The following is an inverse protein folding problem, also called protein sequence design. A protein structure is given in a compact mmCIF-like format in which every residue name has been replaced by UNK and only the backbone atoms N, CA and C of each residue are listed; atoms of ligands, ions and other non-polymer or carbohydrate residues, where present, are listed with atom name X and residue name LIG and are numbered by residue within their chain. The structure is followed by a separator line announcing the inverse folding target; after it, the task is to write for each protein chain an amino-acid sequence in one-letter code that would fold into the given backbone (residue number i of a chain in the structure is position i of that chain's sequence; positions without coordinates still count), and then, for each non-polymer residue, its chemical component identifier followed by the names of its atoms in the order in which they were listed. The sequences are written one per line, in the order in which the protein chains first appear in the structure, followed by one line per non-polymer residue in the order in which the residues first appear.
data_IF_478396849834
#
_entry.id   IF_478396849834
#
_cell.length_a   1.000
_cell.length_b   1.000
_cell.length_c   1.000
_cell.angle_alpha   90.00
_cell.angle_beta   90.00
_cell.angle_gamma   90.00
#
_symmetry.space_group_name_H-M   'P 1'
#
loop_
_entity.id
_entity.type
_entity.pdbx_description
1 polymer ?
#
# COMPACT_ATOMS: atom_id res chain seq x y z
N UNK A 1 -17.92 -59.04 -34.87
CA UNK A 1 -17.03 -59.08 -35.94
C UNK A 1 -15.58 -58.34 -36.15
N UNK A 2 -14.41 -58.71 -36.11
CA UNK A 2 -13.16 -58.68 -35.92
C UNK A 2 -12.91 -58.78 -37.34
N UNK A 3 -12.06 -58.21 -37.84
CA UNK A 3 -9.88 -57.91 -37.51
C UNK A 3 -10.09 -56.66 -38.60
N UNK A 4 -8.69 -56.21 -38.85
CA UNK A 4 -7.61 -56.46 -38.76
C UNK A 4 -6.58 -55.25 -38.69
N UNK A 5 -5.22 -56.22 -37.87
CA UNK A 5 -3.96 -55.46 -37.68
C UNK A 5 -3.48 -55.32 -39.29
N UNK A 6 -2.46 -54.12 -39.52
CA UNK A 6 -1.43 -53.85 -40.19
C UNK A 6 -0.13 -53.04 -39.29
N UNK A 7 0.56 -53.86 -39.47
CA UNK A 7 1.72 -53.14 -38.86
C UNK A 7 2.77 -52.88 -40.02
N UNK A 8 2.76 -51.57 -39.96
CA UNK A 8 4.44 -51.24 -41.08
C UNK A 8 5.73 -50.61 -40.38
N UNK A 9 6.83 -51.51 -39.95
CA UNK A 9 7.88 -51.73 -39.85
C UNK A 9 8.81 -50.69 -40.66
N UNK A 10 9.29 -49.35 -40.55
CA UNK A 10 10.49 -49.01 -41.06
C UNK A 10 11.56 -48.41 -40.47
N UNK A 11 12.74 -48.54 -40.98
CA UNK A 11 13.98 -48.77 -40.36
C UNK A 11 14.93 -47.18 -39.57
N UNK A 12 15.69 -47.76 -39.00
CA UNK A 12 16.84 -46.26 -38.56
C UNK A 12 17.82 -46.29 -39.82
N UNK A 13 18.04 -44.83 -39.85
CA UNK A 13 19.88 -44.45 -40.10
C UNK A 13 19.94 -43.91 -39.24
N UNK A 14 20.77 -43.95 -38.27
CA UNK A 14 22.13 -43.71 -37.18
C UNK A 14 23.10 -42.59 -38.19
N UNK A 15 23.05 -41.57 -38.05
CA UNK A 15 24.31 -40.79 -38.79
C UNK A 15 25.25 -39.87 -37.46
N UNK A 16 26.37 -40.32 -37.13
CA UNK A 16 27.04 -39.24 -36.05
C UNK A 16 27.63 -38.16 -36.97
N UNK A 17 26.96 -37.23 -36.45
CA UNK A 17 28.50 -35.60 -37.15
C UNK A 17 28.34 -35.18 -35.89
N UNK A 18 30.02 -35.34 -35.20
CA UNK A 18 30.93 -34.75 -34.87
C UNK A 18 31.27 -33.39 -35.07
N UNK A 19 30.64 -32.03 -34.41
CA UNK A 19 31.23 -30.91 -34.79
C UNK A 19 31.37 -30.07 -33.26
N UNK A 20 32.81 -30.41 -33.06
CA UNK A 20 33.72 -29.28 -32.24
C UNK A 20 33.18 -27.99 -32.48
N UNK A 21 32.51 -27.33 -31.91
CA UNK A 21 31.97 -25.58 -32.25
C UNK A 21 32.43 -24.95 -30.51
N UNK A 22 33.62 -24.08 -30.54
CA UNK A 22 34.22 -22.99 -29.85
C UNK A 22 32.96 -22.87 -28.58
N UNK A 23 33.34 -22.82 -27.53
CA UNK A 23 33.01 -22.10 -26.42
C UNK A 23 33.27 -20.70 -26.48
N UNK A 24 32.00 -20.04 -27.21
CA UNK A 24 32.35 -18.37 -27.14
C UNK A 24 31.50 -17.53 -25.69
N UNK A 25 32.29 -17.41 -24.73
CA UNK A 25 31.85 -16.74 -23.46
C UNK A 25 31.10 -15.51 -24.11
N UNK A 26 29.91 -15.46 -24.07
CA UNK A 26 29.01 -14.46 -24.01
C UNK A 26 29.32 -13.58 -22.75
N UNK A 27 30.26 -12.49 -22.95
CA UNK A 27 29.75 -11.58 -21.85
C UNK A 27 28.73 -11.13 -22.01
N UNK A 28 27.84 -11.92 -20.77
CA UNK A 28 26.14 -10.92 -20.58
C UNK A 28 26.87 -9.32 -20.00
N UNK A 29 27.00 -8.12 -20.78
CA UNK A 29 26.57 -7.17 -19.32
C UNK A 29 25.90 -7.10 -18.53
N UNK A 30 26.61 -7.11 -17.28
CA UNK A 30 25.82 -6.43 -16.26
C UNK A 30 25.40 -5.12 -16.07
N UNK A 31 23.97 -5.06 -16.89
CA UNK A 31 22.70 -4.12 -16.64
C UNK A 31 23.16 -3.47 -15.14
N UNK A 32 23.49 -2.68 -14.77
CA UNK A 32 23.60 -1.53 -13.21
C UNK A 32 22.63 -1.21 -13.32
N UNK A 33 21.52 -2.06 -12.60
CA UNK A 33 20.17 -1.62 -12.73
C UNK A 33 20.39 -0.25 -11.56
N UNK A 34 20.35 0.65 -12.15
CA UNK A 34 20.77 1.98 -11.45
C UNK A 34 19.30 2.07 -10.72
N UNK A 35 18.75 1.86 -9.45
CA UNK A 35 17.35 2.09 -8.82
C UNK A 35 18.03 3.18 -8.21
N UNK A 36 16.85 4.28 -9.32
CA UNK A 36 16.69 5.81 -8.54
C UNK A 36 15.80 5.77 -7.77
N UNK A 37 16.16 6.13 -6.37
CA UNK A 37 15.61 6.70 -4.80
C UNK A 37 14.47 6.89 -5.41
N UNK A 38 13.39 6.89 -5.56
CA UNK A 38 12.29 7.54 -5.84
C UNK A 38 11.98 8.71 -4.47
N UNK A 39 12.40 9.66 -5.04
CA UNK A 39 12.18 11.11 -4.40
C UNK A 39 10.70 10.66 -4.14
N UNK A 40 9.97 10.92 -2.68
CA UNK A 40 9.14 11.01 -2.33
C UNK A 40 8.71 12.80 -1.88
N UNK A 41 8.26 13.60 -2.86
CA UNK A 41 7.46 14.57 -2.59
C UNK A 41 6.99 15.15 -1.54
N UNK A 42 7.22 16.12 -0.64
CA UNK A 42 6.30 16.42 0.55
C UNK A 42 5.48 17.22 -0.16
N UNK A 43 3.53 16.62 0.59
CA UNK A 43 2.36 17.38 0.58
C UNK A 43 2.45 18.01 1.97
N UNK A 44 2.12 19.17 1.20
CA UNK A 44 1.25 20.45 2.27
C UNK A 44 -0.25 21.37 2.06
N UNK A 45 -0.79 21.00 2.78
CA UNK A 45 -2.23 21.33 3.06
C UNK A 45 -2.01 23.04 3.53
N UNK A 46 -2.07 24.13 2.98
CA UNK A 46 -2.24 25.52 3.24
C UNK A 46 -2.66 26.61 3.13
N UNK A 47 -4.11 25.80 2.04
CA UNK A 47 -4.98 27.37 1.25
C UNK A 47 -6.55 26.69 1.69
N UNK A 48 -6.47 25.55 2.80
CA UNK A 48 -7.70 25.02 3.80
C UNK A 48 -7.61 25.08 4.84
N UNK A 49 -8.50 25.56 6.11
CA UNK A 49 -9.06 26.54 6.88
C UNK A 49 -8.55 24.44 7.98
N UNK A 50 -7.97 24.86 8.82
CA UNK A 50 -7.53 23.44 9.31
C UNK A 50 -9.23 22.57 10.04
N UNK A 51 -9.68 23.34 10.61
CA UNK A 51 -11.10 22.53 11.16
C UNK A 51 -12.28 22.80 10.72
N UNK A 52 -12.34 23.32 9.43
CA UNK A 52 -13.32 23.22 8.04
C UNK A 52 -12.50 21.53 7.73
N UNK A 53 -11.65 21.32 7.12
CA UNK A 53 -10.41 20.25 6.76
C UNK A 53 -10.69 19.25 7.22
N UNK A 54 -10.45 18.89 8.66
CA UNK A 54 -10.60 18.31 9.42
C UNK A 54 -11.84 17.51 9.75
N UNK A 55 -12.60 18.83 9.84
CA UNK A 55 -14.49 18.12 9.87
C UNK A 55 -14.88 17.72 8.59
N UNK A 56 -14.27 17.67 7.23
CA UNK A 56 -14.51 16.76 6.14
C UNK A 56 -13.80 15.62 5.86
N UNK A 57 -12.65 15.87 6.42
CA UNK A 57 -12.42 14.46 6.60
C UNK A 57 -12.42 13.09 7.60
N UNK A 58 -12.79 13.80 8.67
CA UNK A 58 -13.64 13.20 9.28
C UNK A 58 -15.43 12.03 9.34
N UNK A 59 -15.95 13.60 8.46
CA UNK A 59 -17.35 13.31 7.44
C UNK A 59 -17.02 11.65 6.59
N UNK A 60 -15.79 12.23 5.35
CA UNK A 60 -15.84 11.36 4.78
C UNK A 60 -15.16 9.80 4.97
N UNK A 61 -14.43 9.63 5.94
CA UNK A 61 -13.82 8.71 6.37
C UNK A 61 -15.09 7.90 7.50
N UNK A 62 -15.91 8.40 8.30
CA UNK A 62 -16.96 7.99 8.64
C UNK A 62 -18.00 7.12 8.21
N UNK A 63 -18.29 7.49 6.85
CA UNK A 63 -18.95 7.47 5.65
C UNK A 63 -18.70 5.75 5.17
N UNK A 64 -17.12 5.70 5.32
CA UNK A 64 -16.42 4.59 5.29
C UNK A 64 -16.81 3.36 5.80
N UNK A 65 -16.91 3.04 7.38
CA UNK A 65 -17.06 2.43 8.04
C UNK A 65 -18.24 1.13 7.67
N UNK A 66 -17.72 0.07 8.47
CA UNK A 66 -18.32 -1.24 7.44
C UNK A 66 -17.68 -1.33 6.30
N UNK A 67 -17.29 -0.80 5.16
CA UNK A 67 -16.89 -0.86 4.18
C UNK A 67 -15.41 -2.53 3.97
N UNK A 68 -15.63 -3.30 3.33
CA UNK A 68 -14.50 -4.54 3.65
C UNK A 68 -13.11 -4.29 3.18
N UNK A 69 -12.11 -4.51 4.13
CA UNK A 69 -10.76 -4.35 3.44
C UNK A 69 -10.54 -5.13 2.17
N UNK A 70 -9.30 -4.79 1.61
CA UNK A 70 -9.22 -5.27 0.03
C UNK A 70 -7.66 -4.65 0.00
N UNK A 71 -6.94 -5.97 -0.01
CA UNK A 71 -5.69 -5.74 -0.25
C UNK A 71 -5.18 -4.80 -1.46
N UNK A 72 -4.86 -3.22 -1.51
CA UNK A 72 -4.72 -3.11 -2.79
C UNK A 72 -5.74 -2.25 -3.57
N UNK A 73 -6.99 -2.73 -2.70
CA UNK A 73 -7.94 -1.22 -3.16
C UNK A 73 -7.64 -0.05 -2.43
N UNK A 74 -8.81 0.71 -3.26
CA UNK A 74 -8.63 2.11 -2.98
C UNK A 74 -10.33 2.84 -3.68
N UNK A 75 -11.37 2.04 -3.42
CA UNK A 75 -12.59 2.30 -4.07
C UNK A 75 -13.90 1.83 -2.94
N UNK A 76 -15.27 2.66 -3.03
CA UNK A 76 -15.80 2.06 -2.35
C UNK A 76 -16.47 0.85 -3.07
N UNK A 77 -16.68 0.64 -4.53
CA UNK A 77 -16.79 -0.72 -5.07
C UNK A 77 -16.14 -1.86 -4.50
N UNK A 78 -14.94 -1.79 -4.45
CA UNK A 78 -13.75 -3.09 -4.25
C UNK A 78 -13.37 -3.31 -2.94
N UNK A 79 -13.48 -2.43 -2.17
CA UNK A 79 -13.00 -2.12 -0.74
C UNK A 79 -11.56 -1.26 -1.05
N UNK A 80 -10.96 -1.48 0.53
CA UNK A 80 -10.12 -0.10 0.66
C UNK A 80 -8.82 -0.99 1.76
N UNK A 81 -7.48 -0.98 1.27
CA UNK A 81 -6.21 -0.83 1.72
C UNK A 81 -6.65 -0.07 2.69
N UNK A 82 -5.31 0.30 3.70
CA UNK A 82 -5.20 1.19 4.74
C UNK A 82 -4.61 2.43 4.41
N UNK A 83 -4.09 2.68 3.12
CA UNK A 83 -3.51 3.68 2.63
C UNK A 83 -4.46 3.62 1.54
N UNK A 84 -5.30 2.93 0.82
CA UNK A 84 -5.97 3.55 0.15
C UNK A 84 -7.15 3.92 0.06
N UNK A 85 -7.65 4.02 1.65
CA UNK A 85 -8.91 4.74 2.67
C UNK A 85 -8.33 6.11 2.41
N UNK A 86 -7.03 6.53 2.98
CA UNK A 86 -6.46 7.41 3.41
C UNK A 86 -6.62 8.11 2.08
N UNK A 87 -6.14 8.02 0.99
CA UNK A 87 -6.32 8.33 -0.52
C UNK A 87 -7.60 8.56 -1.00
N UNK A 88 -8.50 7.84 -0.48
CA UNK A 88 -9.83 7.98 -1.22
C UNK A 88 -10.31 9.50 -0.09
N UNK A 89 -10.38 9.39 1.00
CA UNK A 89 -10.89 10.38 2.10
C UNK A 89 -10.50 11.94 1.84
N UNK A 90 -8.86 11.68 1.83
CA UNK A 90 -7.85 13.26 1.15
C UNK A 90 -8.31 13.61 -0.01
N UNK A 91 -8.91 13.00 -0.83
CA UNK A 91 -8.79 13.43 -2.52
C UNK A 91 -10.65 13.81 -2.47
N UNK A 92 -11.51 13.12 -1.90
CA UNK A 92 -12.79 13.46 -1.87
C UNK A 92 -13.18 14.54 -0.69
N UNK A 93 -12.66 14.40 -0.08
CA UNK A 93 -12.65 15.31 1.37
C UNK A 93 -12.07 17.19 0.85
N UNK A 94 -10.68 16.88 0.44
CA UNK A 94 -10.05 18.33 0.62
C UNK A 94 -9.61 18.23 -1.18
N UNK A 95 -9.61 17.92 -2.32
CA UNK A 95 -9.22 17.60 -3.41
C UNK A 95 -7.20 17.18 -3.40
N UNK A 96 -7.15 16.63 -2.18
CA UNK A 96 -5.40 16.45 -2.18
C UNK A 96 -5.39 15.33 -2.69
N UNK A 97 -4.59 15.08 -3.44
CA UNK A 97 -3.72 13.93 -3.81
C UNK A 97 -2.77 13.29 -2.74
N UNK A 98 -2.45 12.10 -1.77
CA UNK A 98 -1.48 11.59 -1.39
C UNK A 98 -0.79 10.56 -2.04
N UNK A 99 0.37 10.09 -1.49
CA UNK A 99 0.94 9.14 -1.93
C UNK A 99 0.45 7.57 -1.94
N UNK A 100 0.42 6.59 -2.73
CA UNK A 100 -0.07 5.36 -2.50
C UNK A 100 0.12 4.63 -1.31
N UNK A 101 1.03 4.63 -0.53
CA UNK A 101 1.99 3.72 0.47
C UNK A 101 1.72 4.72 1.84
N UNK A 102 1.87 3.72 2.37
CA UNK A 102 1.62 4.09 4.22
C UNK A 102 3.41 4.77 4.42
N UNK A 103 4.22 4.29 3.78
CA UNK A 103 5.77 4.49 4.17
C UNK A 103 5.89 5.76 3.64
N UNK A 104 5.10 5.69 2.17
CA UNK A 104 5.53 6.84 1.10
C UNK A 104 4.75 8.01 1.71
N UNK A 105 3.31 7.85 2.41
CA UNK A 105 2.64 8.72 3.08
C UNK A 105 3.58 9.58 4.32
N UNK A 106 4.01 8.66 5.06
CA UNK A 106 4.94 9.33 5.80
C UNK A 106 6.14 9.95 5.75
N UNK A 107 6.62 9.76 4.79
CA UNK A 107 7.69 10.27 4.23
C UNK A 107 7.09 11.79 3.50
N UNK A 108 6.37 11.98 2.96
CA UNK A 108 5.67 13.22 2.51
C UNK A 108 5.13 14.10 3.27
N UNK A 109 4.95 12.95 4.73
CA UNK A 109 3.99 14.44 5.85
C UNK A 109 5.09 15.09 6.74
N UNK A 110 4.52 15.70 7.56
CA UNK A 110 5.23 16.66 8.71
C UNK A 110 5.63 15.71 10.00
N UNK A 111 6.11 14.93 10.66
CA UNK A 111 5.97 14.02 12.20
C UNK A 111 5.85 15.37 13.05
N UNK A 112 4.58 15.29 13.94
CA UNK A 112 4.27 16.21 14.74
C UNK A 112 5.00 15.30 16.10
N UNK A 113 4.88 16.14 17.42
CA UNK A 113 4.59 15.71 18.43
C UNK A 113 3.25 15.00 19.08
N UNK A 114 3.04 14.09 19.64
CA UNK A 114 1.45 13.65 20.17
C UNK A 114 0.72 14.35 20.50
N UNK A 115 1.69 15.30 21.67
CA UNK A 115 0.69 16.56 22.06
C UNK A 115 -0.02 17.39 21.26
N UNK A 116 0.35 17.33 19.77
CA UNK A 116 -0.02 18.39 19.14
C UNK A 116 -1.18 17.39 18.07
N UNK A 117 -1.08 16.28 18.26
CA UNK A 117 -1.99 15.48 17.26
C UNK A 117 -3.58 15.82 17.53
N UNK A 118 -4.26 16.13 16.50
CA UNK A 118 -5.80 16.97 16.01
C UNK A 118 -6.12 16.23 15.18
N UNK A 119 -7.53 15.84 14.97
CA UNK A 119 -8.20 14.92 14.07
C UNK A 119 -7.74 15.83 12.65
N UNK A 120 -8.01 14.90 12.00
CA UNK A 120 -7.59 14.91 10.56
C UNK A 120 -5.81 14.41 10.08
N UNK A 121 -5.49 14.31 11.62
CA UNK A 121 -3.62 13.78 11.46
C UNK A 121 -3.74 12.79 11.16
N UNK A 122 -2.59 12.11 10.43
CA UNK A 122 -2.36 10.16 10.44
C UNK A 122 -1.69 9.85 11.71
N UNK A 123 -1.83 8.65 12.06
CA UNK A 123 -1.41 8.04 13.17
C UNK A 123 -0.52 6.70 12.02
N UNK A 124 0.16 6.24 12.36
CA UNK A 124 1.34 5.41 11.85
C UNK A 124 1.95 4.42 12.85
N UNK A 125 2.25 3.02 12.41
CA UNK A 125 2.15 1.77 13.19
C UNK A 125 2.95 0.89 12.63
N UNK A 126 3.69 -0.05 13.18
CA UNK A 126 4.55 -1.28 12.51
C UNK A 126 3.61 -2.23 12.86
N UNK A 127 2.90 -2.74 11.95
CA UNK A 127 1.41 -3.98 12.57
C UNK A 127 2.22 -5.37 11.81
N UNK A 128 3.56 -5.07 11.38
CA UNK A 128 4.06 -6.42 10.20
C UNK A 128 4.56 -6.12 9.16
N UNK A 129 4.93 -6.94 8.30
CA UNK A 129 5.80 -6.73 6.79
C UNK A 129 7.45 -5.79 6.89
N UNK A 130 7.85 -6.12 6.05
CA UNK A 130 9.03 -5.45 5.31
C UNK A 130 8.91 -4.00 5.54
N UNK A 131 8.27 -3.09 5.96
CA UNK A 131 8.03 -1.41 6.05
C UNK A 131 7.80 -1.13 7.26
N UNK A 132 8.70 -0.66 7.73
CA UNK A 132 8.81 0.51 9.09
C UNK A 132 6.94 1.25 9.44
N UNK A 133 6.47 1.55 8.35
CA UNK A 133 5.59 2.23 8.30
C UNK A 133 4.41 1.40 7.57
N UNK A 134 4.09 0.37 8.45
CA UNK A 134 3.55 -0.68 7.30
C UNK A 134 1.56 -0.20 7.58
N UNK A 135 0.96 0.50 8.58
CA UNK A 135 -0.09 0.94 8.36
C UNK A 135 -0.44 2.17 9.49
N UNK A 136 -1.44 2.62 8.13
CA UNK A 136 -1.85 3.96 8.91
C UNK A 136 -3.64 4.07 9.19
N UNK A 137 -3.73 5.38 9.73
CA UNK A 137 -5.37 5.66 10.19
C UNK A 137 -5.08 6.98 10.24
N UNK A 138 -6.52 7.49 10.28
CA UNK A 138 -6.47 8.76 10.21
C UNK A 138 -7.28 9.39 11.43
N UNK A 139 -6.95 10.00 12.64
CA UNK A 139 -6.85 10.10 13.35
C UNK A 139 -8.38 11.31 13.78
N UNK A 140 -9.52 10.92 14.57
CA UNK A 140 -10.53 11.70 14.84
C UNK A 140 -10.85 12.13 16.12
N UNK A 141 -9.61 12.56 16.95
CA UNK A 141 -10.02 12.89 18.45
C UNK A 141 -10.08 11.96 19.47
N UNK A 142 -9.95 12.40 20.42
CA UNK A 142 -10.19 11.71 21.78
C UNK A 142 -9.58 10.50 22.13
N UNK A 143 -8.37 9.88 21.20
CA UNK A 143 -7.45 8.81 21.27
C UNK A 143 -7.99 7.99 20.25
N UNK A 144 -8.98 8.47 19.20
CA UNK A 144 -9.37 7.17 18.79
C UNK A 144 -9.15 7.52 17.07
N UNK A 145 -8.90 6.47 15.75
CA UNK A 145 -9.01 6.48 14.78
C UNK A 145 -9.40 5.85 14.03
N UNK A 146 -9.80 6.23 12.58
CA UNK A 146 -10.21 5.20 11.63
C UNK A 146 -9.35 4.46 10.48
N UNK A 147 -9.34 3.53 10.20
CA UNK A 147 -8.86 2.35 9.84
C UNK A 147 -9.34 1.69 8.93
N UNK A 148 -8.92 0.82 7.84
CA UNK A 148 -9.05 -0.30 7.03
C UNK A 148 -8.05 -1.31 7.67
N UNK A 149 -8.23 -1.98 8.85
CA UNK A 149 -7.46 -3.09 9.32
C UNK A 149 -6.59 -4.44 8.78
N UNK A 150 -7.48 -5.54 8.31
CA UNK A 150 -6.60 -5.98 7.58
C UNK A 150 -7.93 -7.14 6.82
N UNK A 151 -7.39 -7.75 5.80
CA UNK A 151 -7.91 -9.17 5.50
C UNK A 151 -9.18 -9.24 6.71
N UNK A 152 -10.53 -9.87 5.53
CA UNK A 152 -11.59 -10.51 6.46
C UNK A 152 -12.36 -9.28 7.34
N UNK A 153 -11.60 -8.05 7.35
CA UNK A 153 -12.38 -7.14 8.26
C UNK A 153 -12.90 -6.17 7.69
N UNK A 154 -13.48 -5.13 8.23
CA UNK A 154 -13.98 -3.67 6.99
C UNK A 154 -13.60 -2.71 8.28
N UNK A 155 -13.45 -1.78 7.39
CA UNK A 155 -13.06 -0.37 7.99
C UNK A 155 -13.94 -0.31 10.04
N UNK A 156 -13.48 0.63 10.42
CA UNK A 156 -13.72 1.03 11.63
C UNK A 156 -12.57 1.89 12.32
N UNK A 157 -13.10 2.07 13.48
CA UNK A 157 -12.79 2.96 14.64
C UNK A 157 -12.24 2.24 15.78
N UNK A 158 -11.29 2.60 16.12
CA UNK A 158 -10.18 1.82 16.66
C UNK A 158 -9.62 3.08 18.23
N UNK A 159 -9.26 2.31 18.89
CA UNK A 159 -8.66 3.38 19.75
C UNK A 159 -7.14 2.91 20.07
N UNK A 160 -5.67 3.84 19.84
CA UNK A 160 -4.75 4.31 20.07
C UNK A 160 -3.90 3.75 21.09
N UNK A 161 -5.23 3.63 22.50
CA UNK A 161 -4.61 2.75 23.63
C UNK A 161 -4.76 1.76 23.32
N UNK A 162 -5.77 1.17 22.38
CA UNK A 162 -5.84 -0.23 22.72
C UNK A 162 -4.45 -0.98 22.32
N UNK A 163 -3.64 -3.05 23.46
CA UNK A 163 -3.15 -2.65 23.34
C UNK A 163 -2.19 -3.24 22.17
N UNK A 164 -2.77 -3.61 21.25
CA UNK A 164 -2.37 -3.88 19.80
C UNK A 164 -1.54 -2.67 19.51
N UNK A 165 -2.24 -1.72 19.16
CA UNK A 165 -2.32 -0.03 18.37
C UNK A 165 -1.10 0.23 18.96
N UNK A 166 -1.13 0.50 20.65
CA UNK A 166 -0.46 1.13 21.61
C UNK A 166 1.33 0.03 21.31
N UNK A 167 1.02 -0.77 20.72
CA UNK A 167 2.73 -1.60 21.17
C UNK A 167 3.23 -1.62 20.09
N UNK A 168 2.53 -0.99 18.47
CA UNK A 168 2.71 -0.83 17.21
C UNK A 168 3.06 0.69 16.55
N UNK A 169 2.36 1.66 18.03
CA UNK A 169 2.73 2.51 17.45
C UNK A 169 3.72 3.36 17.22
N UNK A 170 4.09 4.05 15.96
CA UNK A 170 5.39 4.60 15.26
C UNK A 170 5.26 6.19 15.35
N UNK A 171 4.00 6.75 15.84
CA UNK A 171 3.92 8.42 15.71
C UNK A 171 2.61 8.90 14.74
N UNK A 172 2.64 10.59 15.11
CA UNK A 172 1.59 11.23 14.41
C UNK A 172 2.67 12.04 13.44
N UNK A 173 1.85 12.22 12.45
CA UNK A 173 1.74 12.97 11.20
C UNK A 173 1.04 13.90 10.67
N UNK A 174 0.96 14.98 10.06
CA UNK A 174 0.12 16.10 9.49
C UNK A 174 0.46 16.53 8.00
N UNK A 175 0.09 16.72 6.89
CA UNK A 175 -0.05 17.37 5.90
C UNK A 175 -0.53 18.90 5.71
N UNK A 176 -1.12 19.30 7.54
CA UNK A 176 -1.66 20.68 6.86
C UNK A 176 -0.60 21.35 7.74
N UNK A 177 -0.54 22.70 7.33
CA UNK A 177 1.02 23.77 7.30
C UNK A 177 -0.17 24.22 8.56
N UNK A 178 0.39 24.95 9.64
CA UNK A 178 -0.72 25.45 10.93
C UNK A 178 -0.19 26.97 10.26
#
# INVERSE_FOLDING_TARGET
MKPIIRTALTAAIILPLASCGLFSGKHHPKTKTHTTARTVQPVRISNIDRTQGSQELMLHSMGLVGTPYRWGGSSTATGFDCSGMIQFVYKNALDVSLPRTARDMAAASRKIPDNQLKAGDLVFFNTGGSSQYSHVGLYIGNGEFIHAPSSGKTIKTEKLSSPYYAKHYLGAHTFFTE
#
